data_IF_150402402490
#
_entry.id   IF_150402402490
#
_cell.length_a   1.000
_cell.length_b   1.000
_cell.length_c   1.000
_cell.angle_alpha   90.00
_cell.angle_beta   90.00
_cell.angle_gamma   90.00
#
_symmetry.space_group_name_H-M   'P 1'
#
loop_
_entity.id
_entity.type
_entity.pdbx_description
1 polymer ?
#
# COMPACT_ATOMS: atom_id res chain seq x y z
N UNK A 1 40.85 1.94 55.99
CA UNK A 1 39.67 1.16 55.40
C UNK A 1 38.97 1.84 54.70
N UNK A 2 39.34 1.76 53.23
CA UNK A 2 38.98 2.42 52.36
C UNK A 2 37.91 0.95 51.12
N UNK A 3 36.60 0.89 51.46
CA UNK A 3 36.39 -0.22 50.17
C UNK A 3 36.23 0.50 49.08
N UNK A 4 36.85 -0.35 47.66
CA UNK A 4 36.44 -0.06 46.58
C UNK A 4 35.68 -0.56 46.12
N UNK A 5 34.34 -0.55 45.19
CA UNK A 5 32.91 -0.84 44.62
C UNK A 5 33.49 -1.13 43.54
N UNK A 6 33.68 -2.24 43.24
CA UNK A 6 33.98 -3.41 41.96
C UNK A 6 32.59 -2.39 41.15
N UNK A 7 32.94 -2.28 39.99
CA UNK A 7 31.26 -2.12 38.74
C UNK A 7 31.60 -3.33 38.35
N UNK A 8 30.72 -4.55 38.40
CA UNK A 8 30.31 -5.23 37.10
C UNK A 8 29.56 -4.87 35.81
N UNK A 9 30.92 -4.85 35.01
CA UNK A 9 29.72 -4.59 33.70
C UNK A 9 29.62 -5.58 33.07
N UNK A 10 28.71 -6.07 32.59
CA UNK A 10 28.31 -7.50 32.14
C UNK A 10 28.02 -6.64 30.41
N UNK A 11 28.95 -6.66 29.84
CA UNK A 11 29.34 -6.67 27.97
C UNK A 11 28.00 -7.25 27.51
N UNK A 12 26.99 -6.95 27.07
CA UNK A 12 25.76 -7.55 26.23
C UNK A 12 26.52 -7.89 24.77
N UNK A 13 26.87 -8.98 24.76
CA UNK A 13 26.97 -9.53 23.42
C UNK A 13 26.68 -8.86 22.26
N UNK A 14 27.51 -8.28 21.43
CA UNK A 14 26.67 -7.72 19.99
C UNK A 14 27.00 -8.90 19.55
N UNK A 15 25.79 -9.21 19.04
CA UNK A 15 25.67 -10.41 18.20
C UNK A 15 25.65 -9.99 17.02
N UNK A 16 26.52 -10.32 16.01
CA UNK A 16 26.38 -10.01 14.27
C UNK A 16 24.89 -10.42 13.88
N UNK A 17 23.89 -9.83 13.99
CA UNK A 17 22.62 -9.81 13.07
C UNK A 17 23.13 -10.24 11.59
N UNK A 18 23.51 -11.03 10.97
CA UNK A 18 23.39 -10.95 9.45
C UNK A 18 21.84 -10.87 9.24
N UNK A 19 21.42 -9.49 8.75
CA UNK A 19 20.18 -9.08 8.99
C UNK A 19 18.98 -9.67 8.74
N UNK A 20 18.35 -10.50 9.75
CA UNK A 20 16.96 -10.43 9.81
C UNK A 20 15.99 -10.20 8.94
N UNK A 21 15.14 -10.56 8.44
CA UNK A 21 14.21 -9.82 7.24
C UNK A 21 13.23 -9.00 8.38
N UNK A 22 12.91 -7.82 8.54
CA UNK A 22 12.21 -7.12 9.15
C UNK A 22 10.90 -7.29 9.76
N UNK A 23 10.81 -8.12 8.77
CA UNK A 23 8.92 -8.31 8.17
C UNK A 23 9.10 -10.11 8.71
N UNK A 24 9.59 -10.68 9.07
CA UNK A 24 10.16 -12.22 9.34
C UNK A 24 9.88 -12.40 10.76
N UNK A 25 9.08 -11.89 11.30
CA UNK A 25 8.80 -11.78 13.08
C UNK A 25 7.86 -13.05 13.28
N UNK A 26 8.26 -13.29 14.75
CA UNK A 26 7.35 -14.40 15.34
C UNK A 26 6.12 -14.50 15.60
N UNK A 27 5.57 -13.24 15.49
CA UNK A 27 4.36 -12.52 15.87
C UNK A 27 3.83 -12.53 14.17
N UNK A 28 4.41 -11.81 13.43
CA UNK A 28 3.74 -11.94 12.21
C UNK A 28 3.53 -13.27 11.63
N UNK A 29 4.55 -14.83 11.42
CA UNK A 29 4.30 -16.07 11.44
C UNK A 29 3.15 -16.47 12.05
N UNK A 30 2.65 -15.96 13.56
CA UNK A 30 1.71 -16.45 14.45
C UNK A 30 0.10 -16.13 13.57
N UNK A 31 0.26 -14.36 13.28
CA UNK A 31 -1.13 -14.06 12.72
C UNK A 31 -1.27 -14.70 11.35
N UNK A 32 -0.70 -14.72 10.54
CA UNK A 32 -0.38 -15.07 9.53
C UNK A 32 -1.07 -16.73 9.45
N UNK A 33 -0.25 -17.89 10.53
CA UNK A 33 -1.05 -18.87 10.22
C UNK A 33 -2.48 -18.97 11.20
N UNK A 34 -2.49 -17.73 11.95
CA UNK A 34 -4.01 -17.92 12.52
C UNK A 34 -5.38 -17.65 11.31
N UNK A 35 -4.44 -16.42 10.82
CA UNK A 35 -5.56 -15.90 9.53
C UNK A 35 -5.91 -17.21 8.41
N UNK A 36 -5.01 -17.52 8.29
CA UNK A 36 -4.83 -18.96 6.90
C UNK A 36 -5.64 -19.83 7.43
N UNK A 37 -5.09 -20.29 8.66
CA UNK A 37 -6.51 -21.10 9.53
C UNK A 37 -7.80 -21.51 9.18
N UNK A 38 -7.99 -19.65 9.50
CA UNK A 38 -9.26 -19.49 9.76
C UNK A 38 -10.02 -19.31 8.50
N UNK A 39 -9.32 -18.54 7.61
CA UNK A 39 -9.90 -18.57 6.08
C UNK A 39 -9.69 -19.74 4.77
N UNK A 40 -9.08 -21.21 5.52
CA UNK A 40 -9.76 -22.15 4.74
C UNK A 40 -10.56 -22.99 5.72
N UNK A 41 -10.98 -22.78 7.38
CA UNK A 41 -12.32 -23.03 7.27
C UNK A 41 -13.43 -22.23 7.47
N UNK A 42 -13.21 -21.03 7.37
CA UNK A 42 -14.69 -19.94 7.45
C UNK A 42 -14.27 -19.54 6.11
N UNK A 43 -14.06 -19.85 4.76
CA UNK A 43 -13.74 -19.03 3.57
C UNK A 43 -15.18 -17.71 3.61
N UNK A 44 -16.13 -17.83 4.35
CA UNK A 44 -17.23 -16.90 4.15
C UNK A 44 -18.54 -16.86 2.71
N UNK A 45 -18.19 -18.13 2.15
CA UNK A 45 -18.49 -17.48 1.00
C UNK A 45 -19.99 -17.58 0.44
N UNK A 46 -21.24 -16.83 1.38
CA UNK A 46 -22.19 -16.07 1.24
C UNK A 46 -21.59 -14.17 1.25
N UNK A 47 -20.99 -14.35 1.95
CA UNK A 47 -20.04 -12.37 1.38
C UNK A 47 -19.09 -12.29 0.26
N UNK A 48 -18.26 -13.71 0.16
CA UNK A 48 -17.69 -13.42 -1.26
C UNK A 48 -18.69 -13.74 -2.21
N UNK A 49 -19.79 -14.62 -2.74
CA UNK A 49 -20.89 -13.89 -3.58
C UNK A 49 -21.34 -13.01 -4.05
N UNK A 50 -21.51 -12.27 -2.64
CA UNK A 50 -22.57 -10.81 -2.42
C UNK A 50 -20.86 -9.99 -2.61
N UNK A 51 -20.20 -9.91 -2.66
CA UNK A 51 -18.81 -9.39 -3.19
C UNK A 51 -18.56 -9.45 -4.92
N UNK A 52 -18.62 -10.41 -5.10
CA UNK A 52 -18.64 -10.91 -6.35
C UNK A 52 -19.32 -10.39 -7.31
N UNK A 53 -20.79 -10.79 -6.67
CA UNK A 53 -22.21 -9.73 -7.91
C UNK A 53 -21.59 -8.27 -7.53
N UNK A 54 -21.73 -8.05 -6.20
CA UNK A 54 -21.40 -6.54 -6.14
C UNK A 54 -20.21 -5.88 -7.64
N UNK A 55 -19.18 -6.28 -7.89
CA UNK A 55 -18.36 -6.42 -8.48
C UNK A 55 -18.22 -6.29 -9.97
N UNK A 56 -19.18 -7.58 -10.21
CA UNK A 56 -20.01 -7.47 -11.80
C UNK A 56 -20.73 -6.63 -12.21
N UNK A 57 -21.96 -6.25 -11.36
CA UNK A 57 -22.88 -5.44 -11.06
C UNK A 57 -22.34 -3.89 -11.55
N UNK A 58 -20.95 -3.47 -10.81
CA UNK A 58 -20.51 -2.49 -10.86
C UNK A 58 -19.85 -2.07 -12.41
N UNK A 59 -19.05 -3.20 -12.75
CA UNK A 59 -18.36 -3.15 -14.08
C UNK A 59 -18.79 -3.22 -15.02
N UNK A 60 -20.32 -4.19 -14.74
CA UNK A 60 -21.26 -4.10 -16.20
C UNK A 60 -22.25 -2.60 -16.15
N UNK A 61 -22.06 -2.01 -15.21
CA UNK A 61 -22.80 -0.37 -14.92
C UNK A 61 -21.91 0.02 -16.09
N UNK A 62 -20.55 -0.03 -16.05
CA UNK A 62 -19.64 0.64 -16.81
C UNK A 62 -19.29 0.40 -18.03
N UNK A 63 -19.91 -0.87 -18.55
CA UNK A 63 -19.52 -1.59 -19.41
C UNK A 63 -18.65 -2.53 -20.36
N UNK A 64 -17.94 -2.97 -18.80
CA UNK A 64 -16.80 -4.00 -18.35
C UNK A 64 -17.90 -5.75 -18.65
N UNK A 65 -18.12 -6.00 -19.90
CA UNK A 65 -18.40 -7.51 -19.52
C UNK A 65 -18.10 -8.75 -18.57
N UNK A 66 -17.67 -8.87 -18.04
CA UNK A 66 -17.00 -10.02 -17.31
C UNK A 66 -17.01 -11.21 -17.42
N UNK A 67 -17.93 -11.60 -17.43
CA UNK A 67 -19.11 -13.15 -17.70
C UNK A 67 -18.67 -13.79 -19.07
N UNK A 68 -18.06 -12.76 -19.94
CA UNK A 68 -17.65 -13.31 -21.68
C UNK A 68 -15.97 -13.36 -21.79
N UNK A 69 -15.11 -13.05 -20.39
CA UNK A 69 -13.17 -13.14 -20.31
C UNK A 69 -13.33 -13.62 -19.29
N UNK A 70 -12.61 -15.24 -19.37
CA UNK A 70 -12.26 -16.38 -18.77
C UNK A 70 -11.33 -15.67 -18.17
N UNK A 71 -10.30 -14.57 -18.15
CA UNK A 71 -9.33 -14.21 -17.68
C UNK A 71 -9.99 -13.00 -16.16
N UNK A 72 -10.73 -12.43 -16.83
CA UNK A 72 -11.11 -11.51 -15.70
C UNK A 72 -12.20 -12.02 -14.89
N UNK A 73 -12.90 -13.28 -15.34
CA UNK A 73 -13.40 -14.04 -14.48
C UNK A 73 -12.19 -14.85 -12.70
N UNK A 74 -11.14 -14.68 -13.65
CA UNK A 74 -10.21 -15.38 -13.03
C UNK A 74 -9.75 -14.51 -12.10
N UNK A 75 -9.44 -13.23 -12.77
CA UNK A 75 -9.11 -12.08 -11.88
C UNK A 75 -10.30 -11.76 -10.65
N UNK A 76 -11.28 -11.45 -10.94
CA UNK A 76 -12.50 -11.68 -10.01
C UNK A 76 -12.21 -12.17 -8.85
N UNK A 77 -12.00 -13.90 -9.32
CA UNK A 77 -12.03 -14.96 -8.19
C UNK A 77 -10.83 -14.69 -7.32
N UNK A 78 -10.27 -14.32 -7.84
CA UNK A 78 -8.72 -14.45 -6.92
C UNK A 78 -9.01 -12.80 -6.18
N UNK A 79 -9.42 -11.64 -6.55
CA UNK A 79 -9.41 -10.54 -6.20
C UNK A 79 -10.56 -10.82 -4.75
N UNK A 80 -11.46 -11.55 -4.66
CA UNK A 80 -12.70 -11.80 -3.90
C UNK A 80 -11.97 -12.49 -2.64
N UNK A 81 -10.66 -13.52 -2.99
CA UNK A 81 -10.52 -14.23 -2.06
C UNK A 81 -9.08 -13.50 -1.21
N UNK A 82 -8.45 -12.92 -1.94
CA UNK A 82 -7.96 -12.07 -1.57
C UNK A 82 -8.12 -11.03 -0.47
N UNK A 83 -9.92 -10.43 -0.75
CA UNK A 83 -10.59 -9.45 0.04
C UNK A 83 -10.76 -9.90 1.42
N UNK A 84 -11.58 -10.99 1.03
CA UNK A 84 -12.36 -11.58 2.19
C UNK A 84 -10.51 -12.19 3.28
N UNK A 85 -9.22 -12.56 2.57
CA UNK A 85 -8.46 -12.75 3.26
C UNK A 85 -7.77 -11.79 4.12
N UNK A 86 -7.93 -10.94 3.36
CA UNK A 86 -7.43 -9.28 4.02
C UNK A 86 -8.32 -8.58 5.41
N UNK A 87 -9.80 -8.64 5.04
CA UNK A 87 -10.40 -8.46 6.28
C UNK A 87 -10.55 -8.98 7.25
N UNK A 88 -9.97 -10.34 6.60
CA UNK A 88 -9.25 -11.35 7.92
C UNK A 88 -8.12 -10.93 8.99
N UNK A 89 -7.35 -10.36 7.98
CA UNK A 89 -5.73 -10.27 8.80
C UNK A 89 -6.41 -9.15 9.38
N UNK A 90 -6.90 -8.13 9.25
CA UNK A 90 -7.55 -6.82 10.08
C UNK A 90 -7.75 -7.36 11.47
N UNK A 91 -8.59 -8.49 11.54
CA UNK A 91 -9.09 -8.55 12.44
C UNK A 91 -8.51 -9.68 13.90
N UNK A 92 -7.32 -10.45 13.02
CA UNK A 92 -6.82 -11.44 13.64
C UNK A 92 -5.82 -10.58 15.02
N UNK A 93 -5.40 -9.56 14.18
CA UNK A 93 -4.50 -8.35 15.14
C UNK A 93 -5.34 -7.17 15.89
N UNK A 94 -6.65 -7.27 15.44
CA UNK A 94 -7.71 -5.99 16.54
C UNK A 94 -7.85 -6.26 17.86
N UNK A 95 -6.53 -6.72 18.70
CA UNK A 95 -6.78 -6.32 20.01
C UNK A 95 -5.77 -5.56 20.29
N UNK A 96 -6.18 -4.41 21.62
CA UNK A 96 -5.49 -3.47 21.52
C UNK A 96 -4.26 -3.89 23.09
N UNK A 97 -4.96 -4.32 23.64
CA UNK A 97 -4.22 -5.09 24.74
C UNK A 97 -2.84 -6.04 24.57
N UNK A 98 -2.63 -6.28 23.34
CA UNK A 98 -1.76 -7.26 22.77
C UNK A 98 -1.11 -7.05 21.22
N UNK A 99 -0.97 -5.89 21.55
CA UNK A 99 -0.26 -5.70 19.91
C UNK A 99 0.62 -5.78 19.43
N UNK A 100 0.31 -6.91 17.98
CA UNK A 100 1.97 -6.71 16.92
C UNK A 100 1.63 -5.48 16.27
N UNK A 101 2.76 -5.70 15.69
CA UNK A 101 3.21 -5.24 14.43
C UNK A 101 2.80 -6.40 13.09
N UNK A 102 1.73 -5.74 12.37
CA UNK A 102 1.39 -6.77 11.29
C UNK A 102 1.41 -6.62 9.81
N UNK A 103 2.16 -7.52 9.25
CA UNK A 103 2.01 -6.86 7.35
C UNK A 103 0.99 -7.34 6.94
N UNK A 104 0.45 -6.29 6.22
CA UNK A 104 -1.20 -6.55 5.34
C UNK A 104 -0.66 -6.17 3.96
N UNK A 105 -2.23 -6.46 3.50
CA UNK A 105 -2.32 -5.84 1.98
C UNK A 105 -1.23 -5.89 1.16
N UNK A 106 -0.60 -7.28 1.02
CA UNK A 106 0.18 -7.89 0.43
C UNK A 106 -0.41 -9.12 -0.86
N UNK A 107 0.68 -9.36 -1.84
CA UNK A 107 0.10 -10.73 -2.42
C UNK A 107 0.63 -11.57 -2.14
N UNK A 108 0.35 -12.59 -2.54
CA UNK A 108 0.48 -13.85 -1.67
C UNK A 108 1.80 -13.94 -1.67
N UNK A 109 2.48 -15.12 -0.60
CA UNK A 109 4.00 -15.22 -0.06
C UNK A 109 3.76 -16.81 0.37
N UNK A 110 5.16 -17.06 0.52
CA UNK A 110 5.49 -18.61 0.42
C UNK A 110 4.14 -19.03 1.78
N UNK A 111 3.63 -19.72 1.77
CA UNK A 111 2.48 -20.65 2.55
C UNK A 111 1.61 -19.53 3.50
N UNK A 112 1.58 -18.37 2.92
CA UNK A 112 0.12 -17.35 3.01
C UNK A 112 -0.49 -16.49 1.92
N UNK A 113 -1.70 -16.62 2.10
CA UNK A 113 -2.34 -16.49 0.92
C UNK A 113 -2.30 -14.83 1.03
N UNK A 114 -2.47 -14.50 -0.52
CA UNK A 114 -2.70 -12.32 -0.42
C UNK A 114 -3.86 -11.90 -0.32
N UNK A 115 -3.67 -10.60 0.21
CA UNK A 115 -4.64 -10.15 1.27
C UNK A 115 -4.59 -8.65 0.29
N UNK A 116 -4.53 -8.33 -0.75
CA UNK A 116 -4.60 -7.20 -1.65
C UNK A 116 -6.16 -6.70 -1.89
N UNK A 117 -6.15 -5.63 -1.92
CA UNK A 117 -7.54 -5.21 -1.80
C UNK A 117 -7.53 -3.40 -2.01
N UNK A 118 -8.18 -2.77 -2.68
CA UNK A 118 -8.63 -1.23 -2.51
C UNK A 118 -7.39 -0.31 -3.06
N UNK A 119 -6.68 -1.07 -4.45
CA UNK A 119 -5.67 -0.41 -5.32
C UNK A 119 -4.25 -0.46 -4.32
N UNK A 120 -3.78 -1.75 -4.03
CA UNK A 120 -2.50 -2.23 -3.64
C UNK A 120 -1.31 -1.49 -4.30
N UNK A 121 -0.40 -1.09 -3.65
CA UNK A 121 0.65 -0.28 -4.17
C UNK A 121 1.72 -1.40 -3.81
N UNK A 122 2.62 -1.84 -5.22
CA UNK A 122 3.64 -2.62 -4.71
C UNK A 122 5.18 -2.19 -4.50
N UNK A 123 5.09 -0.75 -4.40
CA UNK A 123 6.15 -0.16 -3.53
C UNK A 123 5.99 0.10 -1.97
N UNK A 124 4.80 -0.52 -1.21
CA UNK A 124 4.11 -0.22 -0.42
C UNK A 124 4.74 -1.60 0.45
N UNK A 125 5.22 -1.34 2.17
CA UNK A 125 4.89 -2.56 3.01
C UNK A 125 3.93 -1.56 4.04
N UNK A 126 2.84 -1.92 3.65
CA UNK A 126 1.38 -1.58 5.10
C UNK A 126 1.48 -2.74 5.99
N UNK A 127 1.84 -1.78 7.16
CA UNK A 127 1.82 -2.57 8.42
C UNK A 127 0.55 -1.91 9.48
N UNK A 128 0.15 -2.50 10.57
CA UNK A 128 -0.63 -1.71 11.51
C UNK A 128 -0.53 -2.30 13.07
N UNK A 129 -1.29 -1.87 13.70
CA UNK A 129 -0.51 -1.60 15.28
C UNK A 129 -2.54 -1.86 15.42
N UNK A 130 -2.58 -2.42 16.34
CA UNK A 130 -4.35 -1.93 16.86
C UNK A 130 -4.07 -0.93 18.06
N UNK A 131 -4.56 0.21 18.38
CA UNK A 131 -4.59 1.28 19.36
C UNK A 131 -5.92 1.74 19.83
N UNK A 132 -6.28 1.95 20.97
CA UNK A 132 -7.46 3.00 21.65
C UNK A 132 -6.85 3.93 22.73
N UNK A 133 -7.76 4.82 22.77
CA UNK A 133 -6.79 5.59 24.31
C UNK A 133 -7.07 4.94 25.36
N UNK A 134 -7.55 4.04 26.00
CA UNK A 134 -7.20 3.76 27.56
C UNK A 134 -5.77 2.49 27.34
N UNK A 135 -4.86 2.92 26.61
CA UNK A 135 -3.38 2.24 26.87
C UNK A 135 -2.98 3.11 25.71
N UNK A 136 -1.28 2.89 26.87
CA UNK A 136 -0.26 3.57 26.56
C UNK A 136 0.87 2.81 25.85
N UNK A 137 1.20 2.91 24.34
CA UNK A 137 2.17 1.97 23.79
C UNK A 137 2.98 3.07 23.74
N UNK A 138 4.47 2.36 23.50
CA UNK A 138 5.79 2.87 22.81
C UNK A 138 6.06 1.58 21.98
N UNK A 139 6.18 2.54 20.66
CA UNK A 139 7.02 1.78 19.45
C UNK A 139 8.50 2.24 19.20
N UNK A 140 9.16 1.09 19.42
CA UNK A 140 10.61 1.12 19.23
C UNK A 140 10.87 0.98 17.68
N UNK A 141 11.77 1.39 17.09
CA UNK A 141 12.08 1.98 15.28
C UNK A 141 13.66 2.01 15.27
N UNK A 142 13.45 1.13 13.85
CA UNK A 142 14.76 1.36 13.80
C UNK A 142 15.08 2.14 12.00
N UNK A 143 15.32 3.02 11.39
CA UNK A 143 15.04 3.51 10.13
C UNK A 143 15.74 2.74 9.70
N UNK A 144 15.57 2.82 8.37
CA UNK A 144 15.95 2.25 7.10
C UNK A 144 16.49 3.16 6.37
N UNK A 145 17.00 3.19 4.64
CA UNK A 145 17.19 3.47 3.99
C UNK A 145 15.42 3.72 3.03
N UNK A 146 14.41 4.74 3.14
CA UNK A 146 13.68 4.63 2.68
C UNK A 146 12.89 6.08 1.96
N UNK A 147 12.23 6.18 0.97
CA UNK A 147 11.50 7.16 0.02
C UNK A 147 10.96 7.51 1.20
N UNK A 148 9.88 7.11 1.42
CA UNK A 148 8.75 8.18 2.50
C UNK A 148 7.68 6.75 3.66
N UNK A 149 7.54 7.60 5.20
CA UNK A 149 7.38 6.69 6.17
C UNK A 149 6.70 7.17 6.60
N UNK A 150 4.51 6.59 7.06
CA UNK A 150 4.14 7.51 7.68
C UNK A 150 3.71 6.36 8.67
N UNK A 151 2.89 7.23 9.74
CA UNK A 151 2.51 6.80 10.80
C UNK A 151 0.95 7.57 11.30
N UNK A 152 -0.03 7.02 10.69
CA UNK A 152 -1.38 7.26 10.90
C UNK A 152 -2.89 6.86 11.87
N UNK A 153 -3.19 7.23 12.69
CA UNK A 153 -4.40 6.76 13.35
C UNK A 153 -5.49 6.66 11.78
N UNK A 154 -5.98 5.58 12.54
CA UNK A 154 -7.53 5.74 11.43
C UNK A 154 -8.69 5.44 12.85
N UNK A 155 -9.57 4.84 12.41
CA UNK A 155 -10.99 4.91 13.45
C UNK A 155 -11.82 3.93 12.87
N UNK A 156 -11.74 3.15 11.60
CA UNK A 156 -12.02 2.31 11.01
C UNK A 156 -11.10 1.81 10.16
N UNK A 157 -11.23 0.22 9.23
CA UNK A 157 -10.53 0.27 8.22
C UNK A 157 -11.03 0.29 6.99
N UNK A 158 -12.00 1.09 6.58
CA UNK A 158 -12.44 1.35 5.32
C UNK A 158 -12.64 3.12 5.33
N UNK A 159 -13.66 3.99 5.39
CA UNK A 159 -13.61 5.50 5.00
C UNK A 159 -13.82 6.44 6.02
N UNK A 160 -12.28 5.95 6.93
CA UNK A 160 -12.41 7.37 7.80
C UNK A 160 -11.73 8.10 7.77
N UNK A 161 -11.62 9.30 8.38
CA UNK A 161 -10.62 10.57 8.56
C UNK A 161 -9.71 9.77 9.28
N UNK A 162 -8.19 10.30 8.96
CA UNK A 162 -7.06 10.25 9.24
C UNK A 162 -7.43 11.20 10.77
N UNK A 163 -7.08 10.42 11.97
CA UNK A 163 -7.67 11.42 12.86
C UNK A 163 -5.87 11.92 13.47
N UNK A 164 -4.93 11.66 13.43
CA UNK A 164 -3.60 11.91 13.34
C UNK A 164 -2.44 11.37 12.61
N UNK A 165 -1.54 12.30 11.83
CA UNK A 165 -0.40 11.53 11.11
C UNK A 165 0.83 11.97 11.64
N UNK A 166 2.12 11.16 11.72
CA UNK A 166 3.06 11.16 12.23
C UNK A 166 4.28 10.90 11.02
N UNK A 167 5.08 12.04 10.26
CA UNK A 167 5.22 11.66 9.18
C UNK A 167 6.64 11.90 9.16
N UNK A 168 7.75 10.91 8.34
CA UNK A 168 9.01 10.46 8.01
C UNK A 168 10.15 12.21 8.62
N UNK A 169 9.55 12.96 7.82
CA UNK A 169 10.04 14.72 7.97
C UNK A 169 10.14 15.25 9.51
N UNK A 170 8.44 14.59 10.16
CA UNK A 170 8.55 14.96 11.74
C UNK A 170 9.01 14.29 12.55
N UNK A 171 9.49 13.28 12.27
CA UNK A 171 10.42 12.35 13.41
C UNK A 171 11.88 12.62 13.59
N UNK A 172 11.86 13.04 15.05
CA UNK A 172 13.20 12.63 15.23
C UNK A 172 14.00 11.29 15.85
N UNK A 173 14.66 10.92 14.73
CA UNK A 173 15.78 9.72 14.77
C UNK A 173 17.14 10.09 15.34
N UNK A 174 17.28 9.18 15.80
CA UNK A 174 18.66 9.30 16.60
C UNK A 174 19.66 9.21 15.37
N UNK A 175 20.77 9.52 15.46
CA UNK A 175 22.49 9.16 14.63
C UNK A 175 22.62 7.90 14.29
N UNK A 176 22.20 7.05 15.37
CA UNK A 176 22.44 5.20 15.17
C UNK A 176 21.12 4.97 14.21
N UNK A 177 20.26 5.83 13.75
CA UNK A 177 18.87 5.05 13.08
C UNK A 177 17.45 4.58 14.05
N UNK A 178 18.00 4.83 15.52
CA UNK A 178 16.95 4.32 16.22
C UNK A 178 15.85 5.44 16.58
N UNK A 179 14.90 5.10 16.84
CA UNK A 179 13.41 5.95 17.51
C UNK A 179 12.59 5.08 18.25
N UNK A 180 11.87 5.82 19.03
CA UNK A 180 10.63 6.21 20.10
C UNK A 180 9.68 6.49 19.93
N UNK A 181 8.39 6.13 19.64
CA UNK A 181 7.33 6.87 19.37
C UNK A 181 6.14 6.36 20.71
N UNK A 182 5.97 7.69 21.37
CA UNK A 182 4.93 6.98 22.37
C UNK A 182 3.46 7.47 21.71
N UNK A 183 2.35 6.53 22.32
CA UNK A 183 0.98 6.81 21.75
C UNK A 183 0.22 6.63 22.63
N UNK A 184 -0.30 7.70 22.58
CA UNK A 184 -1.88 7.38 24.17
C UNK A 184 -2.33 9.02 24.00
N UNK A 185 -3.90 8.94 24.61
CA UNK A 185 -4.65 9.75 24.70
C UNK A 185 -4.52 11.47 25.17
N UNK A 186 -2.98 11.47 25.75
CA UNK A 186 -2.78 12.69 26.54
C UNK A 186 -1.94 13.39 25.15
N UNK A 187 -2.10 14.41 25.48
CA UNK A 187 -1.84 15.84 24.38
C UNK A 187 0.21 15.61 24.56
N UNK A 188 0.81 15.70 23.74
CA UNK A 188 1.90 15.89 23.72
C UNK A 188 2.85 16.82 22.49
N UNK A 189 3.64 17.79 23.20
CA UNK A 189 4.37 18.50 21.90
C UNK A 189 5.81 17.73 21.64
N UNK A 190 5.76 16.29 22.31
CA UNK A 190 7.07 15.54 21.63
C UNK A 190 6.70 15.52 20.32
N UNK A 191 7.88 15.30 19.38
CA UNK A 191 8.16 15.51 18.09
C UNK A 191 7.67 13.86 17.83
N UNK A 192 7.73 12.83 18.59
CA UNK A 192 7.59 11.37 18.32
C UNK A 192 6.83 11.11 19.32
N UNK A 193 5.09 11.52 18.90
CA UNK A 193 4.04 11.47 19.85
C UNK A 193 2.99 11.39 18.92
N UNK A 194 2.24 10.26 19.15
CA UNK A 194 0.80 9.95 18.62
C UNK A 194 -0.22 10.18 19.80
N UNK A 195 -0.92 11.31 19.25
CA UNK A 195 -2.19 11.15 20.35
C UNK A 195 -3.36 10.04 19.88
N UNK A 196 -4.25 9.37 20.45
CA UNK A 196 -5.22 8.60 20.19
C UNK A 196 -6.36 9.30 20.83
N UNK A 197 -8.11 9.35 20.37
CA UNK A 197 -8.92 9.61 20.18
C UNK A 197 -9.18 8.14 20.75
N UNK A 198 -10.67 8.32 21.48
CA UNK A 198 -11.64 7.02 21.77
C UNK A 198 -12.05 6.94 20.69
N UNK A 199 -12.36 7.31 19.31
CA UNK A 199 -12.50 6.22 18.08
C UNK A 199 -11.23 6.14 17.47
N UNK A 200 -10.41 6.34 17.91
CA UNK A 200 -9.06 5.48 17.40
C UNK A 200 -8.55 3.86 17.45
N UNK A 201 -8.78 3.08 16.25
CA UNK A 201 -8.50 1.53 16.21
C UNK A 201 -7.28 1.00 16.24
N UNK A 202 -6.39 1.20 14.95
CA UNK A 202 -5.43 0.98 14.63
C UNK A 202 -4.61 2.59 14.07
N UNK A 203 -2.68 2.10 14.26
CA UNK A 203 -1.99 2.90 13.44
C UNK A 203 -2.26 2.04 11.93
N UNK A 204 -2.24 2.30 10.88
CA UNK A 204 -1.35 2.30 9.82
C UNK A 204 0.09 2.90 9.36
N UNK A 205 0.28 1.97 9.27
CA UNK A 205 2.19 2.02 8.69
C UNK A 205 2.23 1.90 7.46
N UNK A 206 2.59 3.57 6.86
CA UNK A 206 3.20 2.64 5.24
C UNK A 206 4.83 3.03 5.49
N UNK A 207 5.17 2.23 4.52
CA UNK A 207 7.09 1.89 4.27
C UNK A 207 7.30 2.07 2.70
N UNK A 208 7.18 3.53 1.84
CA UNK A 208 7.72 3.68 0.56
C UNK A 208 9.16 3.44 0.48
N UNK A 209 9.28 2.14 -0.64
CA UNK A 209 10.05 1.93 -1.19
C UNK A 209 10.14 2.78 -2.81
N UNK A 210 10.54 3.31 -3.06
CA UNK A 210 11.16 4.10 -4.62
C UNK A 210 11.81 2.95 -5.00
N UNK A 211 13.39 2.73 -4.23
CA UNK A 211 14.59 1.46 -5.04
C UNK A 211 14.01 0.39 -4.39
N UNK A 212 13.32 -0.44 -4.84
CA UNK A 212 13.48 -2.02 -4.55
C UNK A 212 14.93 -2.62 -4.31
N UNK A 213 16.00 -2.25 -5.04
CA UNK A 213 17.29 -2.62 -4.69
C UNK A 213 18.51 -2.26 -3.10
N UNK A 214 18.21 -1.12 -2.81
CA UNK A 214 18.49 -0.27 -2.05
C UNK A 214 17.82 -0.33 -0.40
N UNK A 215 16.31 0.21 -0.79
CA UNK A 215 15.76 0.76 0.55
C UNK A 215 14.39 -0.34 1.06
N UNK A 216 14.40 -0.40 2.05
CA UNK A 216 13.78 -1.18 2.94
C UNK A 216 12.97 -0.68 4.03
N UNK A 217 11.85 -1.72 4.56
CA UNK A 217 11.03 -0.73 5.68
C UNK A 217 11.85 -0.77 6.97
N UNK A 218 11.34 0.00 7.79
CA UNK A 218 11.91 0.17 9.18
C UNK A 218 11.68 -1.11 10.44
N UNK A 219 12.64 -1.71 10.38
CA UNK A 219 12.62 -2.57 11.60
C UNK A 219 11.26 -1.55 13.06
N UNK A 220 10.76 -2.97 13.05
CA UNK A 220 9.35 -2.22 14.34
C UNK A 220 9.28 -3.36 15.50
N UNK A 221 9.11 -2.72 16.54
CA UNK A 221 8.16 -3.20 18.13
C UNK A 221 7.43 -2.50 18.93
N UNK A 222 6.34 -3.21 19.29
CA UNK A 222 5.49 -2.55 19.85
C UNK A 222 5.12 -2.97 21.54
N UNK A 223 5.02 -1.92 22.76
CA UNK A 223 4.85 -2.58 23.11
C UNK A 223 4.08 -1.83 24.49
N UNK A 224 2.81 -2.37 25.09
CA UNK A 224 2.01 -1.53 25.88
C UNK A 224 3.18 -1.30 27.70
N UNK A 225 2.53 -0.03 27.71
CA UNK A 225 3.34 0.41 29.07
C UNK A 225 2.39 0.80 30.20
N UNK A 226 1.42 1.39 30.01
CA UNK A 226 0.20 1.92 30.99
C UNK A 226 -1.06 1.52 30.28
N UNK A 227 -1.84 0.90 30.68
CA UNK A 227 -3.48 0.76 30.68
C UNK A 227 -4.24 1.10 31.86
N UNK A 228 -5.22 1.60 31.37
CA UNK A 228 -6.93 2.00 32.27
C UNK A 228 -7.94 1.23 32.14
N UNK A 229 -7.89 0.13 31.21
CA UNK A 229 -8.48 -0.73 30.61
C UNK A 229 -8.66 -2.17 31.59
N UNK A 230 -9.38 -2.35 32.23
CA UNK A 230 -9.36 -4.02 32.84
C UNK A 230 -8.96 -4.95 32.04
N UNK A 231 -8.23 -5.78 32.96
CA UNK A 231 -7.26 -6.95 32.12
C UNK A 231 -8.40 -8.04 31.20
N UNK A 232 -8.47 -8.05 29.66
CA UNK A 232 -9.23 -8.87 29.07
C UNK A 232 -8.67 -9.96 28.68
N UNK A 233 -9.27 -10.90 28.08
CA UNK A 233 -8.75 -12.59 27.23
C UNK A 233 -8.29 -12.15 25.88
N UNK A 234 -7.19 -13.11 25.65
CA UNK A 234 -7.27 -12.68 23.78
C UNK A 234 -8.45 -13.08 23.13
N UNK A 235 -8.59 -12.38 22.13
CA UNK A 235 -9.57 -12.98 21.32
C UNK A 235 -9.73 -14.56 20.89
N UNK A 236 -10.96 -14.97 21.13
CA UNK A 236 -11.49 -16.27 20.53
C UNK A 236 -11.44 -16.57 19.06
N UNK A 237 -11.05 -17.47 18.43
CA UNK A 237 -11.25 -17.84 17.52
C UNK A 237 -12.77 -17.50 16.58
N UNK A 238 -13.59 -17.85 17.56
CA UNK A 238 -15.30 -17.59 17.33
C UNK A 238 -15.48 -15.89 17.23
N UNK A 239 -15.25 -15.12 17.80
CA UNK A 239 -14.96 -13.70 17.95
C UNK A 239 -14.27 -12.65 17.06
N UNK A 240 -13.19 -13.33 16.61
CA UNK A 240 -11.96 -13.66 15.36
C UNK A 240 -13.19 -13.61 14.32
N UNK A 241 -14.16 -14.45 13.95
CA UNK A 241 -14.84 -14.99 12.86
C UNK A 241 -15.64 -14.13 12.73
N UNK A 242 -16.68 -13.78 13.54
CA UNK A 242 -17.80 -13.18 13.68
C UNK A 242 -17.33 -11.72 13.55
N UNK A 243 -16.36 -10.83 13.84
CA UNK A 243 -15.73 -9.85 13.75
C UNK A 243 -15.22 -9.69 11.96
N UNK A 244 -14.43 -10.61 11.50
CA UNK A 244 -14.61 -10.28 10.07
C UNK A 244 -15.44 -10.74 9.27
N UNK A 245 -16.65 -11.65 9.45
CA UNK A 245 -17.65 -11.13 9.24
C UNK A 245 -18.37 -10.00 8.97
N UNK A 246 -18.55 -9.28 9.82
CA UNK A 246 -18.96 -7.53 10.04
C UNK A 246 -18.01 -6.98 9.69
N UNK A 247 -16.56 -6.99 9.46
CA UNK A 247 -15.91 -6.01 8.82
C UNK A 247 -16.08 -6.18 7.04
N UNK A 248 -16.29 -7.52 6.98
CA UNK A 248 -16.51 -7.57 5.10
C UNK A 248 -17.96 -7.05 5.03
N UNK A 249 -19.10 -7.16 5.44
CA UNK A 249 -20.28 -6.58 5.43
C UNK A 249 -20.13 -5.19 5.18
N UNK A 250 -19.40 -4.50 6.08
CA UNK A 250 -18.98 -2.98 5.87
C UNK A 250 -18.03 -2.74 4.27
N UNK A 251 -17.12 -3.28 4.28
CA UNK A 251 -16.31 -3.18 2.69
C UNK A 251 -16.94 -3.55 1.72
N UNK A 252 -17.97 -4.03 1.69
CA UNK A 252 -18.31 -4.49 0.04
C UNK A 252 -19.26 -3.10 -0.16
N UNK A 253 -19.59 -2.41 0.15
CA UNK A 253 -20.13 -1.49 -1.12
C UNK A 253 -19.01 -0.30 -0.90
N UNK A 254 -18.56 -0.36 0.30
CA UNK A 254 -17.21 0.78 0.17
C UNK A 254 -16.31 0.55 -1.26
N UNK A 255 -15.81 -0.75 -1.41
CA UNK A 255 -15.00 -1.25 -2.36
C UNK A 255 -15.48 -1.65 -3.39
N UNK A 256 -16.34 -2.08 -3.32
CA UNK A 256 -17.62 -2.79 -4.61
C UNK A 256 -18.65 -1.51 -5.40
N UNK A 257 -18.44 -0.36 -4.55
CA UNK A 257 -19.74 0.59 -5.19
C UNK A 257 -19.33 2.25 -5.36
N UNK A 258 -18.26 1.96 -3.74
CA UNK A 258 -17.95 3.81 -3.73
C UNK A 258 -16.79 3.75 -4.75
N UNK A 259 -15.91 3.29 -4.20
CA UNK A 259 -14.16 3.20 -4.39
C UNK A 259 -14.26 2.82 -6.37
N UNK A 260 -14.84 1.42 -6.36
CA UNK A 260 -14.74 1.05 -8.21
C UNK A 260 -15.43 1.94 -8.59
N UNK A 261 -17.01 1.94 -8.45
CA UNK A 261 -18.02 2.52 -9.10
C UNK A 261 -17.37 4.30 -8.92
N UNK A 262 -18.03 4.48 -7.97
CA UNK A 262 -18.32 6.23 -7.54
C UNK A 262 -17.00 6.82 -7.98
N UNK A 263 -15.73 6.53 -7.58
CA UNK A 263 -14.24 6.88 -7.71
C UNK A 263 -13.38 6.77 -8.89
N UNK A 264 -13.80 5.40 -9.64
CA UNK A 264 -13.07 5.04 -10.39
C UNK A 264 -13.78 4.69 -11.73
N UNK A 265 -14.70 3.65 -12.08
CA UNK A 265 -15.30 3.48 -13.27
C UNK A 265 -16.36 4.69 -13.78
N UNK A 266 -16.53 5.77 -12.71
CA UNK A 266 -17.58 6.96 -12.97
C UNK A 266 -16.85 7.96 -13.97
N UNK A 267 -15.21 7.53 -13.93
CA UNK A 267 -14.39 8.78 -14.45
C UNK A 267 -14.54 8.52 -15.65
N UNK A 268 -13.93 9.51 -16.42
CA UNK A 268 -14.16 9.36 -18.06
C UNK A 268 -13.13 8.25 -18.20
N UNK A 269 -13.46 7.21 -19.01
CA UNK A 269 -12.55 6.12 -19.65
C UNK A 269 -11.87 6.67 -20.67
N UNK A 270 -10.42 6.10 -20.64
CA UNK A 270 -8.84 6.63 -21.32
C UNK A 270 -8.61 8.03 -21.42
N UNK A 271 -9.22 8.39 -20.13
CA UNK A 271 -8.37 9.77 -19.18
C UNK A 271 -7.64 9.56 -17.95
N UNK A 272 -6.38 10.54 -17.96
CA UNK A 272 -6.38 10.32 -16.14
C UNK A 272 -6.32 11.36 -15.50
N UNK A 273 -7.54 11.42 -14.81
CA UNK A 273 -7.67 12.58 -14.19
C UNK A 273 -7.02 13.04 -13.43
N UNK A 274 -6.90 14.60 -13.21
CA UNK A 274 -6.27 15.44 -11.85
C UNK A 274 -6.34 14.70 -10.79
N UNK A 275 -5.05 14.27 -10.30
CA UNK A 275 -4.65 14.01 -8.37
C UNK A 275 -5.56 15.15 -7.44
N UNK A 276 -6.10 14.36 -6.71
CA UNK A 276 -6.98 15.23 -5.26
C UNK A 276 -6.72 14.54 -4.06
N UNK A 277 -6.59 15.48 -3.00
CA UNK A 277 -6.38 15.04 -1.81
C UNK A 277 -7.73 14.88 -0.88
N UNK A 278 -8.08 13.72 -0.54
CA UNK A 278 -9.20 13.57 0.19
C UNK A 278 -9.01 12.49 1.47
N UNK A 279 -8.46 13.52 3.19
CA UNK A 279 -8.19 13.03 3.79
C UNK A 279 -9.10 12.65 4.38
N UNK A 280 -10.20 12.97 4.27
CA UNK A 280 -11.62 12.62 5.10
C UNK A 280 -12.38 11.08 4.65
N UNK A 281 -11.53 10.83 3.79
CA UNK A 281 -11.67 9.29 3.57
C UNK A 281 -10.79 8.22 4.11
N UNK A 282 -10.10 8.48 4.86
CA UNK A 282 -8.83 7.57 5.69
C UNK A 282 -7.79 7.04 4.42
N UNK A 283 -7.52 7.80 2.93
CA UNK A 283 -6.49 7.88 2.68
C UNK A 283 -5.26 8.67 3.53
N UNK A 284 -4.30 8.67 3.04
CA UNK A 284 -2.77 9.22 3.55
C UNK A 284 -3.29 10.56 3.19
N UNK A 285 -3.02 11.32 4.38
CA UNK A 285 -3.19 13.16 4.49
C UNK A 285 -2.55 14.11 3.26
N UNK A 286 -1.14 13.71 3.37
CA UNK A 286 -0.23 14.26 2.73
C UNK A 286 -0.28 13.22 1.16
N UNK A 287 -1.28 12.78 0.67
CA UNK A 287 -1.50 12.30 -0.70
C UNK A 287 -2.34 12.56 -1.05
N UNK A 288 -1.81 13.31 -2.38
CA UNK A 288 -2.91 13.20 -3.54
C UNK A 288 -2.93 12.16 -4.83
N UNK A 289 -3.68 11.38 -5.12
CA UNK A 289 -4.42 10.42 -5.98
C UNK A 289 -5.17 10.84 -6.85
N UNK A 290 -4.79 10.41 -8.26
CA UNK A 290 -5.97 9.96 -9.00
C UNK A 290 -6.62 8.48 -9.49
N UNK A 291 -7.83 8.32 -9.41
CA UNK A 291 -8.28 7.24 -10.06
C UNK A 291 -8.85 7.03 -11.39
N UNK A 292 -7.77 6.20 -12.28
CA UNK A 292 -8.73 6.54 -13.18
C UNK A 292 -9.10 4.79 -13.77
N UNK A 293 -9.37 4.69 -15.53
CA UNK A 293 -9.76 3.77 -16.32
C UNK A 293 -9.72 3.67 -17.18
N UNK A 294 -8.88 2.31 -17.66
CA UNK A 294 -8.74 2.32 -19.31
C UNK A 294 -9.56 1.38 -19.95
N UNK A 295 -9.52 1.21 -21.57
CA UNK A 295 -9.85 0.36 -22.62
C UNK A 295 -9.38 0.58 -23.55
N UNK A 296 -7.82 -0.02 -24.01
CA UNK A 296 -6.80 -0.05 -25.10
C UNK A 296 -7.17 -0.74 -25.83
N UNK A 297 -7.02 -0.94 -27.29
CA UNK A 297 -7.01 -2.11 -28.39
C UNK A 297 -4.87 -2.41 -28.06
N UNK A 298 -4.77 -3.31 -28.66
CA UNK A 298 -3.69 -3.88 -29.46
C UNK A 298 -2.96 -2.76 -29.62
N UNK A 299 -3.16 -1.91 -30.83
CA UNK A 299 -2.79 -1.13 -31.18
C UNK A 299 -2.57 0.31 -30.70
N UNK A 300 -3.26 0.59 -29.47
CA UNK A 300 -3.74 1.39 -28.99
C UNK A 300 -2.30 2.07 -28.15
N UNK A 301 -1.84 2.75 -27.40
CA UNK A 301 -1.32 3.48 -26.40
C UNK A 301 -1.71 4.60 -25.73
N UNK A 302 -1.30 4.54 -24.61
CA UNK A 302 -2.13 6.03 -23.89
C UNK A 302 -0.59 6.61 -23.23
N UNK A 303 -0.30 7.82 -23.95
CA UNK A 303 0.93 8.68 -24.07
C UNK A 303 1.22 9.48 -22.44
N UNK A 304 1.38 9.62 -21.44
CA UNK A 304 1.30 10.49 -20.14
C UNK A 304 2.12 10.99 -19.94
N UNK A 305 2.23 12.24 -19.77
CA UNK A 305 3.29 12.99 -18.84
C UNK A 305 2.67 14.09 -17.29
N UNK A 306 3.76 13.61 -16.91
CA UNK A 306 3.44 14.28 -15.49
C UNK A 306 4.76 14.59 -15.16
N UNK A 307 3.83 16.22 -13.97
CA UNK A 307 4.85 17.10 -13.58
C UNK A 307 4.68 16.99 -12.40
N UNK A 308 5.25 15.97 -11.11
CA UNK A 308 5.26 15.92 -9.88
C UNK A 308 5.49 16.92 -8.48
N UNK A 309 5.46 17.99 -9.27
CA UNK A 309 5.87 19.20 -8.38
C UNK A 309 7.06 18.75 -7.46
N UNK A 310 6.36 19.18 -6.31
CA UNK A 310 7.46 18.33 -4.75
C UNK A 310 7.64 17.19 -4.11
N UNK A 311 6.49 16.47 -4.67
CA UNK A 311 5.93 15.33 -4.08
C UNK A 311 7.13 14.51 -4.03
N UNK A 312 7.73 14.13 -2.70
CA UNK A 312 8.49 13.69 -2.06
C UNK A 312 8.81 11.90 -3.09
N UNK A 313 7.50 11.44 -3.14
CA UNK A 313 7.07 9.97 -4.13
C UNK A 313 6.53 10.35 -4.89
N UNK A 314 6.36 9.44 -5.73
CA UNK A 314 5.11 9.50 -6.65
C UNK A 314 5.60 8.06 -7.19
N UNK A 315 4.25 7.28 -7.98
CA UNK A 315 3.95 5.77 -8.88
C UNK A 315 2.86 6.11 -9.43
N UNK A 316 2.75 5.35 -10.71
CA UNK A 316 1.61 4.98 -11.20
C UNK A 316 1.49 4.01 -11.49
N UNK A 317 0.25 3.19 -10.85
CA UNK A 317 0.38 1.42 -11.51
C UNK A 317 -0.69 1.35 -11.98
N UNK A 318 -0.70 0.14 -12.43
CA UNK A 318 -2.04 -0.74 -12.85
C UNK A 318 -2.55 -1.15 -12.21
N UNK A 319 -4.00 -1.84 -12.24
CA UNK A 319 -4.30 -2.72 -11.44
C UNK A 319 -5.54 -3.56 -12.16
N UNK A 320 -6.32 -4.66 -11.89
CA UNK A 320 -7.19 -5.30 -13.28
C UNK A 320 -8.48 -4.55 -12.52
N UNK A 321 -9.22 -4.69 -12.80
CA UNK A 321 -10.39 -4.21 -13.03
C UNK A 321 -11.35 -4.82 -11.27
N UNK A 322 -10.90 -5.10 -10.78
CA UNK A 322 -10.93 -5.81 -9.55
C UNK A 322 -9.56 -4.96 -8.42
N UNK A 323 -9.15 -4.05 -8.38
CA UNK A 323 -8.38 -3.11 -7.45
C UNK A 323 -7.45 -4.09 -7.10
N UNK A 324 -6.79 -4.97 -7.54
CA UNK A 324 -5.45 -5.87 -7.32
C UNK A 324 -4.58 -5.72 -8.54
N UNK A 325 -3.08 -5.23 -8.32
CA UNK A 325 -2.27 -5.63 -9.00
C UNK A 325 -2.37 -7.10 -9.61
N UNK A 326 -0.99 -7.33 -11.01
CA UNK A 326 -1.15 -8.71 -11.17
C UNK A 326 -0.07 -9.70 -10.94
N UNK A 327 0.73 -8.99 -11.14
CA UNK A 327 2.48 -9.49 -11.04
C UNK A 327 3.07 -8.38 -11.16
N UNK A 328 3.58 -7.74 -10.30
CA UNK A 328 4.31 -6.38 -10.19
C UNK A 328 5.87 -6.90 -10.09
N UNK A 329 5.98 -8.15 -9.82
CA UNK A 329 7.44 -8.83 -9.80
C UNK A 329 7.78 -8.98 -11.11
N UNK A 330 7.09 -8.86 -12.01
CA UNK A 330 7.70 -9.40 -12.97
C UNK A 330 7.35 -9.17 -14.43
N UNK A 331 6.76 -7.92 -14.34
CA UNK A 331 6.37 -7.28 -15.06
C UNK A 331 6.21 -5.38 -14.36
N UNK A 332 6.41 -4.74 -15.90
CA UNK A 332 6.58 -3.08 -15.32
C UNK A 332 4.79 -2.46 -15.20
N UNK A 333 4.56 -3.21 -14.37
CA UNK A 333 2.98 -2.51 -14.24
C UNK A 333 2.65 -1.54 -13.26
N UNK A 334 3.76 -1.51 -12.09
CA UNK A 334 3.77 -0.17 -11.65
C UNK A 334 5.36 0.71 -11.85
N UNK A 335 5.50 2.18 -12.27
CA UNK A 335 6.50 2.30 -12.62
C UNK A 335 6.61 3.82 -11.11
N UNK A 336 7.58 4.05 -10.42
CA UNK A 336 7.83 5.04 -9.41
C UNK A 336 9.15 5.82 -10.06
N UNK A 337 9.09 7.19 -9.65
CA UNK A 337 10.48 8.13 -9.74
C UNK A 337 12.01 7.38 -9.92
N UNK A 338 12.08 6.42 -8.89
CA UNK A 338 13.15 5.92 -8.81
C UNK A 338 13.32 4.87 -10.23
N UNK A 339 12.31 4.30 -10.62
CA UNK A 339 12.31 3.56 -11.99
C UNK A 339 12.75 4.29 -13.24
N UNK A 340 11.87 5.35 -13.38
CA UNK A 340 11.57 6.36 -14.83
C UNK A 340 12.99 6.94 -15.06
N UNK A 341 12.67 7.14 -16.63
CA UNK A 341 13.47 8.28 -17.27
C UNK A 341 12.91 9.98 -17.05
N UNK A 342 13.70 10.82 -16.56
CA UNK A 342 12.74 11.94 -16.87
C UNK A 342 13.22 12.56 -18.21
N UNK A 343 12.24 13.52 -18.59
CA UNK A 343 12.33 14.71 -20.14
C UNK A 343 13.63 15.62 -19.54
N UNK A 344 14.10 16.21 -20.59
CA UNK A 344 14.92 17.10 -20.38
C UNK A 344 14.70 18.13 -19.50
N UNK A 345 13.07 19.20 -19.43
CA UNK A 345 12.50 19.76 -18.63
C UNK A 345 11.97 19.17 -17.44
N UNK A 346 12.24 18.01 -16.64
CA UNK A 346 11.54 17.97 -15.77
C UNK A 346 10.81 16.88 -15.35
N UNK A 347 9.91 17.53 -16.15
CA UNK A 347 8.69 16.30 -16.82
C UNK A 347 8.82 14.99 -16.41
N UNK A 348 7.98 13.46 -16.55
CA UNK A 348 8.13 12.47 -17.05
C UNK A 348 6.90 11.86 -18.01
N UNK A 349 7.36 11.26 -19.02
CA UNK A 349 6.62 10.87 -19.95
C UNK A 349 6.51 9.37 -19.87
N UNK A 350 5.48 8.44 -19.83
CA UNK A 350 5.56 7.10 -19.71
C UNK A 350 4.06 6.69 -20.70
N UNK A 351 4.90 5.97 -21.02
CA UNK A 351 3.65 4.89 -22.32
C UNK A 351 3.23 4.13 -21.57
N UNK A 352 1.57 3.60 -21.48
CA UNK A 352 0.82 2.71 -21.20
C UNK A 352 0.47 1.70 -22.46
N UNK A 353 0.57 0.76 -22.76
CA UNK A 353 0.10 -0.24 -23.64
C UNK A 353 0.06 -1.68 -23.37
N UNK A 354 -0.56 -2.18 -24.30
CA UNK A 354 -0.38 -4.03 -23.56
C UNK A 354 0.71 -4.27 -24.24
N UNK A 355 1.42 -3.84 -25.65
CA UNK A 355 2.70 -4.46 -26.34
C UNK A 355 3.64 -3.52 -26.02
N UNK A 356 4.80 -4.00 -26.07
CA UNK A 356 6.25 -3.41 -25.21
C UNK A 356 6.60 -2.47 -26.73
N UNK A 357 6.37 -1.12 -26.47
CA UNK A 357 6.57 -0.10 -27.59
C UNK A 357 8.25 0.32 -27.81
N UNK A 358 9.10 -0.23 -27.20
CA UNK A 358 10.52 -0.55 -27.15
C UNK A 358 10.72 1.22 -25.98
N UNK A 359 10.39 1.87 -25.58
CA UNK A 359 10.21 3.07 -24.56
C UNK A 359 10.75 2.51 -23.12
N UNK A 360 11.57 3.07 -22.82
CA UNK A 360 12.42 2.91 -21.02
C UNK A 360 11.07 2.60 -19.77
N UNK A 361 9.96 4.20 -19.86
CA UNK A 361 9.26 3.96 -19.22
C UNK A 361 8.06 3.76 -19.84
N UNK A 362 8.06 2.50 -19.97
CA UNK A 362 6.99 1.59 -20.14
C UNK A 362 6.40 1.09 -19.32
N UNK A 363 4.66 1.23 -19.30
CA UNK A 363 3.93 0.90 -18.29
C UNK A 363 2.79 -0.51 -18.97
N UNK A 364 3.12 -1.53 -18.59
CA UNK A 364 2.57 -2.78 -19.27
C UNK A 364 0.77 -2.71 -18.49
N UNK A 365 -0.16 -2.84 -19.93
CA UNK A 365 -1.29 -2.78 -19.22
C UNK A 365 -1.59 -4.27 -19.42
N UNK A 366 -2.39 -4.93 -18.24
CA UNK A 366 -2.54 -6.11 -18.66
C UNK A 366 -4.21 -6.40 -19.17
N UNK A 367 -4.36 -7.94 -18.88
CA UNK A 367 -5.90 -8.11 -19.22
C UNK A 367 -6.85 -7.50 -20.13
N UNK A 368 -5.80 -7.35 -22.02
CA UNK A 368 -6.44 -7.40 -22.57
C UNK A 368 -6.46 -5.84 -22.86
N UNK A 369 -6.05 -5.07 -22.11
CA UNK A 369 -6.13 -3.52 -22.43
C UNK A 369 -7.02 -3.10 -21.59
N UNK A 370 -7.56 -3.89 -20.48
CA UNK A 370 -8.72 -3.22 -19.68
C UNK A 370 -8.08 -3.27 -18.42
N UNK A 371 -7.83 -1.85 -17.74
CA UNK A 371 -7.64 -1.93 -16.06
C UNK A 371 -8.22 -0.84 -15.51
N UNK A 372 -7.71 -0.16 -14.60
CA UNK A 372 -7.88 0.88 -13.33
C UNK A 372 -6.50 1.21 -13.40
N UNK A 373 -6.55 2.38 -12.83
CA UNK A 373 -4.66 3.09 -12.85
C UNK A 373 -5.37 3.85 -11.58
N UNK A 374 -4.27 3.51 -10.61
CA UNK A 374 -3.77 4.87 -9.56
C UNK A 374 -2.61 5.35 -9.49
N UNK A 375 -2.69 6.76 -9.61
CA UNK A 375 -0.95 7.86 -9.66
C UNK A 375 -1.50 8.08 -7.80
N UNK A 376 -0.28 8.06 -7.35
CA UNK A 376 -0.14 8.51 -6.13
C UNK A 376 1.09 9.59 -6.22
N UNK A 377 1.01 10.75 -5.36
CA UNK A 377 1.55 11.86 -5.23
C UNK A 377 1.80 11.77 -3.90
N UNK A 378 2.53 12.11 -2.94
CA UNK A 378 3.21 11.81 -1.81
C UNK A 378 4.08 12.48 -1.19
N UNK A 379 4.04 13.19 0.52
CA UNK A 379 5.23 13.77 0.75
C UNK A 379 4.89 15.43 0.52
N UNK A 380 3.29 15.73 0.08
CA UNK A 380 2.85 16.62 0.16
C UNK A 380 2.49 17.55 1.76
N UNK A 381 2.61 18.81 1.33
CA UNK A 381 1.72 19.70 2.55
C UNK A 381 0.21 18.87 1.97
N UNK A 382 -0.49 19.13 3.35
CA UNK A 382 -2.02 18.52 3.82
C UNK A 382 -2.76 19.78 3.26
N UNK A 383 -3.24 19.76 2.00
CA UNK A 383 -4.42 20.98 1.53
C UNK A 383 -5.01 21.65 2.16
N UNK A 384 -5.54 22.83 2.35
CA UNK A 384 -6.39 23.89 2.66
C UNK A 384 -6.77 24.27 1.52
N UNK A 385 -8.02 24.70 1.78
CA UNK A 385 -9.28 24.81 0.49
C UNK A 385 -8.88 25.33 -0.95
N UNK A 386 -7.67 26.17 -0.40
CA UNK A 386 -7.10 27.41 -1.17
C UNK A 386 -5.68 26.72 -2.31
N UNK A 387 -4.99 26.36 -2.05
CA UNK A 387 -3.81 25.28 -2.74
C UNK A 387 -3.80 24.34 -3.00
N UNK A 388 -3.88 24.02 -4.46
CA UNK A 388 -3.56 22.86 -5.23
C UNK A 388 -2.37 22.33 -5.20
N UNK A 389 -2.27 21.28 -5.51
CA UNK A 389 -0.73 20.31 -5.51
C UNK A 389 0.22 20.46 -6.29
N UNK A 390 0.21 21.71 -6.87
CA UNK A 390 0.79 22.25 -8.14
C UNK A 390 1.41 20.35 -8.98
N UNK A 391 0.71 19.42 -8.83
CA UNK A 391 0.89 18.77 -9.71
C UNK A 391 -0.29 18.76 -11.00
N UNK A 392 0.37 18.40 -12.23
CA UNK A 392 -0.09 18.67 -13.62
C UNK A 392 0.06 17.16 -14.06
N UNK A 393 -0.63 16.59 -14.70
CA UNK A 393 -0.97 15.20 -15.43
C UNK A 393 -1.74 15.52 -16.58
N UNK A 394 -1.00 15.44 -17.82
CA UNK A 394 -1.71 15.15 -18.82
C UNK A 394 -1.67 13.80 -19.68
N UNK A 395 -2.76 13.48 -20.68
CA UNK A 395 -3.34 11.94 -21.24
C UNK A 395 -3.75 11.95 -22.48
N UNK A 396 -3.69 11.25 -23.41
CA UNK A 396 -3.97 10.93 -24.56
C UNK A 396 -3.92 9.54 -25.21
N UNK A 397 -5.01 9.12 -26.22
CA UNK A 397 -4.70 7.40 -26.41
C UNK A 397 -4.12 8.08 -27.74
N UNK A 398 -3.19 7.17 -28.14
CA UNK A 398 -2.60 7.61 -29.48
C UNK A 398 -2.72 6.15 -29.86
N UNK A 399 -2.35 5.79 -31.69
CA UNK A 399 -1.65 4.71 -32.20
C UNK A 399 -0.52 4.59 -31.66
N UNK A 400 0.34 3.31 -31.29
CA UNK A 400 1.47 2.51 -31.53
C UNK A 400 2.30 3.11 -32.60
N UNK A 401 1.75 2.85 -34.07
CA UNK A 401 2.50 3.67 -35.25
C UNK A 401 2.68 4.58 -35.41
N UNK A 402 1.78 5.74 -34.21
CA UNK A 402 2.02 6.48 -34.43
C UNK A 402 3.01 7.51 -33.23
N UNK A 403 3.03 6.66 -32.12
CA UNK A 403 3.89 6.84 -31.08
C UNK A 403 4.70 7.72 -30.95
N UNK A 404 5.94 7.76 -32.08
CA UNK A 404 7.00 8.67 -32.15
C UNK A 404 6.39 10.16 -32.29
N UNK A 405 5.17 10.69 -33.09
CA UNK A 405 5.02 11.81 -33.08
C UNK A 405 4.73 12.54 -31.61
N UNK A 406 4.55 11.59 -30.91
CA UNK A 406 3.19 12.37 -29.07
C UNK A 406 4.97 11.63 -28.21
N UNK A 407 6.03 10.93 -28.57
CA UNK A 407 7.11 11.23 -27.25
C UNK A 407 8.20 12.65 -27.12
N UNK A 408 8.72 12.97 -26.43
CA UNK A 408 9.43 14.13 -26.33
C UNK A 408 10.70 13.57 -26.87
N UNK A 409 11.76 14.84 -27.33
CA UNK A 409 12.83 14.49 -28.20
C UNK A 409 13.63 13.71 -27.07
N UNK A 410 14.46 12.64 -27.02
CA UNK A 410 15.80 12.20 -26.28
C UNK A 410 14.73 11.10 -25.80
N UNK A 411 13.39 10.55 -25.68
CA UNK A 411 12.71 9.63 -25.13
C UNK A 411 13.41 8.43 -25.25
N UNK A 412 14.06 8.05 -24.19
CA UNK A 412 15.39 6.48 -24.01
C UNK A 412 14.49 5.40 -24.56
N UNK A 413 15.01 4.72 -25.29
CA UNK A 413 14.52 3.71 -25.98
C UNK A 413 15.23 2.64 -25.05
N UNK A 414 14.67 1.12 -25.38
CA UNK A 414 15.45 0.13 -24.84
C UNK A 414 15.10 -1.33 -26.06
N UNK A 415 16.23 -2.00 -26.08
CA UNK A 415 15.87 -3.30 -26.58
C UNK A 415 15.66 -4.16 -26.26
N UNK A 416 15.35 -5.20 -26.48
CA UNK A 416 14.71 -6.74 -26.34
C UNK A 416 15.39 -7.05 -24.80
N UNK A 417 16.72 -6.87 -25.20
CA UNK A 417 17.84 -7.29 -23.80
C UNK A 417 17.71 -6.60 -22.62
N UNK A 418 17.66 -5.64 -22.89
CA UNK A 418 17.45 -4.55 -21.80
C UNK A 418 16.23 -4.35 -21.45
N UNK A 419 15.23 -4.64 -21.91
CA UNK A 419 14.14 -4.74 -21.23
C UNK A 419 14.10 -6.04 -20.27
N UNK A 420 15.07 -7.48 -20.67
CA UNK A 420 14.85 -8.36 -20.24
C UNK A 420 15.98 -8.03 -18.70
N UNK A 421 16.94 -7.30 -18.95
CA UNK A 421 17.58 -6.32 -17.97
C UNK A 421 16.74 -5.78 -16.72
N UNK A 422 15.99 -5.02 -17.05
CA UNK A 422 15.33 -4.20 -16.27
C UNK A 422 14.20 -5.22 -15.45
N UNK A 423 13.49 -6.08 -15.95
CA UNK A 423 12.70 -6.87 -15.49
C UNK A 423 13.16 -8.00 -14.68
N UNK A 424 14.49 -7.95 -14.94
CA UNK A 424 15.73 -9.17 -13.76
C UNK A 424 15.85 -8.28 -12.56
N UNK A 425 16.45 -6.77 -12.72
CA UNK A 425 16.81 -5.84 -11.63
C UNK A 425 15.49 -5.85 -10.76
N UNK A 426 14.75 -5.61 -11.25
CA UNK A 426 12.83 -5.62 -10.68
C UNK A 426 12.28 -6.58 -9.87
N UNK A 427 13.09 -7.89 -10.40
CA UNK A 427 12.46 -9.16 -9.52
C UNK A 427 13.67 -9.34 -8.38
N UNK A 428 14.89 -8.65 -8.76
CA UNK A 428 16.03 -8.65 -7.27
C UNK A 428 15.65 -7.88 -6.41
N UNK A 429 15.05 -6.91 -6.67
CA UNK A 429 14.95 -6.05 -5.84
C UNK A 429 13.43 -6.63 -5.05
N UNK A 430 12.21 -6.53 -6.06
CA UNK A 430 10.85 -7.11 -5.38
C UNK A 430 11.31 -8.36 -3.92
N UNK A 431 11.95 -9.67 -4.41
CA UNK A 431 13.10 -10.51 -3.80
C UNK A 431 13.20 -10.19 -2.66
N UNK A 432 14.22 -9.32 -2.85
CA UNK A 432 15.40 -8.66 -1.29
C UNK A 432 14.46 -8.62 -0.44
N UNK A 433 13.14 -8.13 -0.58
CA UNK A 433 12.02 -7.25 0.15
C UNK A 433 11.47 -8.40 0.74
N UNK A 434 11.07 -8.87 -0.06
CA UNK A 434 10.37 -10.30 0.18
C UNK A 434 10.56 -11.73 0.46
N UNK A 435 11.84 -12.29 0.69
CA UNK A 435 11.84 -13.51 0.83
C UNK A 435 12.21 -13.56 2.59
N UNK A 436 11.24 -14.88 3.00
CA UNK A 436 11.22 -15.39 4.41
C UNK A 436 12.20 -16.35 3.82
#
# INVERSE_FOLDING_TARGET
>A
MRLQSLIVITGAAVGSFAARNVLDTPSQKSLDALAGKIHKTHPYDDLVAELRQTFLETTEQYGYHIARNPIQEKRLDVAMDEFAFACLQRIVNDDPARPAVYWVESGPRAGVFGGRFGYDNADNIYRSIPVNSSYSYVIRGKRSQIADATFSVQDDWNLTPTTSTLTKEKMLVSEDGSYTITVNSSASDSPNHIQTTPGSRFLMIRNNLADWLAEGPDYLEVSVVESTAPPTKALSEKEIIRRAKEEMRLSIPTYGQLIQGVWTLSQPQNVIIPPNQIPESGALATQATSFSHVNLTKSEAMVITIDPADAAYWSLVTHNLFQTTVNPRDHTESLNMAQIVPNENGTTTMVLSSVDPGVHNWLKLQDEGQGEIVTRFQGLPVATEDTGVGINIWSQVVLLEELDKYLPEGTKRVTKAERALQLKERQRGWDRIRKF
#
